data_IF_052161984470
#
_entry.id   IF_052161984470
#
_cell.length_a   1.000
_cell.length_b   1.000
_cell.length_c   1.000
_cell.angle_alpha   90.00
_cell.angle_beta   90.00
_cell.angle_gamma   90.00
#
_symmetry.space_group_name_H-M   'P 1'
#
loop_
_entity.id
_entity.type
_entity.pdbx_description
1 polymer ?
#
# COMPACT_ATOMS: atom_id res chain seq x y z
N UNK A 1 -0.92 -26.08 19.90
CA UNK A 1 -0.25 -25.02 18.82
C UNK A 1 1.01 -26.12 18.14
N UNK A 2 1.51 -26.01 16.63
CA UNK A 2 2.14 -26.69 16.56
C UNK A 2 3.87 -26.11 16.53
N UNK A 3 4.64 -26.64 17.29
CA UNK A 3 6.33 -25.82 17.55
C UNK A 3 6.87 -26.02 16.24
N UNK A 4 7.39 -24.91 15.62
CA UNK A 4 8.13 -25.29 14.14
C UNK A 4 8.54 -24.45 13.77
N UNK A 5 9.37 -23.77 12.96
CA UNK A 5 9.30 -22.63 11.90
C UNK A 5 7.90 -22.66 11.04
N UNK A 6 7.59 -21.92 10.47
CA UNK A 6 6.72 -21.32 9.63
C UNK A 6 7.17 -20.06 8.63
N UNK A 7 5.97 -20.06 7.72
CA UNK A 7 6.51 -18.42 6.89
C UNK A 7 5.02 -18.22 6.85
N UNK A 8 5.48 -16.75 6.95
CA UNK A 8 4.35 -15.63 7.01
C UNK A 8 4.74 -15.11 5.35
N UNK A 9 3.53 -15.03 4.86
CA UNK A 9 3.65 -14.41 3.14
C UNK A 9 2.77 -13.07 3.35
N UNK A 10 3.44 -11.78 3.15
CA UNK A 10 2.78 -10.52 3.81
C UNK A 10 2.59 -9.77 2.15
N UNK A 11 1.19 -9.99 1.19
CA UNK A 11 1.12 -9.47 -0.24
C UNK A 11 -0.10 -8.50 0.31
N UNK A 12 1.07 -6.92 0.19
CA UNK A 12 0.37 -5.73 0.00
C UNK A 12 0.43 -5.27 -1.30
N UNK A 13 -0.83 -4.75 -1.99
CA UNK A 13 -0.51 -4.14 -3.15
C UNK A 13 -0.32 -2.52 -3.41
N UNK A 14 -0.80 -1.83 -1.88
CA UNK A 14 -0.17 -1.10 -1.75
C UNK A 14 1.12 -0.69 -1.13
N UNK A 15 2.08 -1.31 -0.76
CA UNK A 15 3.14 -1.48 -0.13
C UNK A 15 3.01 -0.65 1.09
N UNK A 16 1.96 -0.41 2.30
CA UNK A 16 2.00 0.25 3.16
C UNK A 16 2.16 -0.47 4.68
N UNK A 17 2.45 -2.00 4.02
CA UNK A 17 2.86 -3.01 5.35
C UNK A 17 3.81 -2.94 5.84
N UNK A 18 4.61 -3.30 6.76
CA UNK A 18 6.25 -2.84 7.02
C UNK A 18 6.27 -4.27 7.71
N UNK A 19 7.68 -5.14 7.68
CA UNK A 19 7.76 -5.89 8.62
C UNK A 19 10.05 -5.06 8.99
N UNK A 20 10.04 -5.21 10.11
CA UNK A 20 10.78 -4.58 10.52
C UNK A 20 12.59 -5.57 10.60
N UNK A 21 13.80 -4.99 9.97
CA UNK A 21 15.03 -6.23 9.58
C UNK A 21 15.54 -5.83 10.91
N UNK A 22 15.67 -6.93 11.69
CA UNK A 22 16.65 -6.92 13.18
C UNK A 22 18.08 -6.83 12.54
N UNK A 23 18.28 -7.20 11.71
CA UNK A 23 19.90 -7.53 11.08
C UNK A 23 20.46 -6.19 10.25
N UNK A 24 20.13 -5.28 10.79
CA UNK A 24 20.90 -3.85 10.62
C UNK A 24 22.16 -3.49 10.49
N UNK A 25 22.43 -2.98 9.53
CA UNK A 25 23.95 -2.92 8.41
C UNK A 25 24.17 -4.10 7.49
N UNK A 26 23.28 -5.04 7.71
CA UNK A 26 23.47 -6.29 6.72
C UNK A 26 21.59 -6.57 5.84
N UNK A 27 21.86 -7.66 5.13
CA UNK A 27 20.52 -8.10 4.93
C UNK A 27 19.97 -8.94 5.49
N UNK A 28 18.87 -9.25 5.92
CA UNK A 28 17.77 -10.30 6.48
C UNK A 28 17.87 -11.63 6.07
N UNK A 29 18.74 -12.37 6.36
CA UNK A 29 18.71 -13.65 5.45
C UNK A 29 17.32 -14.98 5.71
N UNK A 30 16.43 -13.89 6.78
CA UNK A 30 15.17 -14.36 7.07
C UNK A 30 13.88 -13.34 5.97
N UNK A 31 14.04 -13.08 5.59
CA UNK A 31 13.46 -12.11 5.23
C UNK A 31 13.43 -11.94 3.70
N UNK A 32 12.06 -12.08 3.00
CA UNK A 32 12.34 -11.48 1.37
C UNK A 32 11.44 -10.57 0.99
N UNK A 33 11.77 -9.67 0.03
CA UNK A 33 10.90 -8.69 -0.22
C UNK A 33 10.77 -8.41 -1.47
N UNK A 34 10.17 -8.28 -2.10
CA UNK A 34 9.67 -8.20 -3.99
C UNK A 34 8.47 -7.07 -3.88
N UNK A 35 9.38 -6.38 -4.89
CA UNK A 35 8.37 -5.39 -5.41
C UNK A 35 7.83 -5.93 -6.88
N UNK A 36 5.98 -5.56 -6.83
CA UNK A 36 5.52 -5.95 -8.42
C UNK A 36 4.50 -4.88 -9.05
N UNK A 37 4.20 -5.02 -10.20
CA UNK A 37 3.33 -3.92 -10.53
C UNK A 37 1.98 -4.54 -10.08
N UNK A 38 1.12 -3.83 -9.76
CA UNK A 38 -0.30 -4.15 -9.38
C UNK A 38 -1.47 -4.79 -10.25
N UNK A 39 -1.62 -5.38 -10.45
CA UNK A 39 -2.70 -6.27 -11.02
C UNK A 39 -4.13 -5.14 -11.91
N UNK A 40 -5.21 -5.50 -12.92
CA UNK A 40 -5.72 -4.13 -13.22
C UNK A 40 -6.63 -4.51 -11.90
N UNK A 41 -7.09 -5.58 -11.76
CA UNK A 41 -8.26 -6.27 -11.06
C UNK A 41 -7.47 -5.46 -9.34
N UNK A 42 -6.34 -5.38 -9.15
CA UNK A 42 -6.02 -4.77 -7.70
C UNK A 42 -6.06 -3.50 -7.87
N UNK A 43 -5.92 -3.15 -9.19
CA UNK A 43 -6.37 -1.40 -8.60
C UNK A 43 -7.81 -0.62 -8.85
N UNK A 44 -8.83 -1.49 -9.37
CA UNK A 44 -9.75 -2.09 -9.35
C UNK A 44 -10.43 -2.18 -7.47
N UNK A 45 -10.15 -2.94 -7.06
CA UNK A 45 -10.23 -2.94 -5.68
C UNK A 45 -10.03 -2.13 -5.27
N UNK A 46 -9.13 -1.47 -5.13
CA UNK A 46 -8.29 -0.79 -4.76
C UNK A 46 -9.03 1.03 -4.81
N UNK A 47 -10.13 1.37 -5.34
CA UNK A 47 -10.54 2.25 -6.21
C UNK A 47 -9.48 3.25 -7.04
N UNK A 48 -8.70 2.80 -7.44
CA UNK A 48 -7.46 3.80 -8.24
C UNK A 48 -7.27 4.14 -9.44
N UNK A 49 -8.35 3.10 -10.50
CA UNK A 49 -8.68 3.19 -11.70
C UNK A 49 -9.87 4.80 -11.71
N UNK A 50 -10.90 4.77 -10.70
CA UNK A 50 -11.87 6.00 -10.44
C UNK A 50 -11.29 7.18 -9.90
N UNK A 51 -9.99 7.13 -9.38
CA UNK A 51 -9.44 8.36 -8.84
C UNK A 51 -9.64 9.26 -9.51
N UNK A 52 -10.54 10.50 -8.91
CA UNK A 52 -10.45 11.94 -9.57
C UNK A 52 -9.30 12.54 -9.11
N UNK A 53 -8.16 13.00 -10.02
CA UNK A 53 -7.00 13.71 -9.85
C UNK A 53 -7.27 14.82 -10.19
N UNK A 54 -8.15 15.44 -10.97
CA UNK A 54 -8.17 16.68 -11.26
C UNK A 54 -9.65 17.81 -11.68
N UNK A 55 -9.59 19.27 -11.62
CA UNK A 55 -10.92 20.24 -10.94
C UNK A 55 -11.24 19.96 -9.57
N UNK A 56 -10.27 19.88 -8.91
CA UNK A 56 -10.09 19.82 -7.26
C UNK A 56 -9.61 21.84 -7.18
N UNK A 57 -9.51 22.44 -8.15
CA UNK A 57 -8.62 23.78 -7.73
C UNK A 57 -10.11 24.41 -8.17
N UNK A 58 -10.90 24.14 -8.95
CA UNK A 58 -12.49 24.65 -9.17
C UNK A 58 -13.54 25.10 -7.86
N UNK A 59 -13.29 24.10 -7.06
CA UNK A 59 -14.56 24.12 -5.76
C UNK A 59 -13.95 24.77 -4.67
N UNK A 60 -12.36 25.71 -4.85
CA UNK A 60 -11.90 26.54 -3.57
C UNK A 60 -12.74 28.13 -3.36
N UNK A 61 -13.87 27.91 -4.25
CA UNK A 61 -14.08 29.83 -4.13
C UNK A 61 -15.87 29.54 -4.14
N UNK A 62 -16.36 28.55 -3.68
CA UNK A 62 -17.53 27.83 -3.86
C UNK A 62 -18.25 27.66 -2.08
N UNK A 63 -17.09 27.60 -1.45
CA UNK A 63 -17.62 27.12 0.13
C UNK A 63 -17.74 28.37 1.20
N UNK A 64 -17.56 29.71 0.18
CA UNK A 64 -18.02 30.92 1.11
C UNK A 64 -19.09 31.68 1.16
N UNK A 65 -19.87 30.97 0.44
CA UNK A 65 -20.82 31.91 -0.11
C UNK A 65 -22.46 30.86 0.56
N UNK A 66 -21.86 30.13 1.17
CA UNK A 66 -23.68 29.31 1.86
C UNK A 66 -23.35 29.44 3.49
N UNK A 67 -23.58 30.80 4.00
CA UNK A 67 -24.12 31.50 5.22
C UNK A 67 -23.97 32.64 5.47
#
# INVERSE_FOLDING_TARGET
>A
MSEGPFTIILNDPLGNSYIQNLFYLNPDPYLFVEEYIRTSEQNEELCLNDMKIEGYEENKGKEDQQE
#
